data_IF_699045254485
#
_entry.id   IF_699045254485
#
_cell.length_a   1.000
_cell.length_b   1.000
_cell.length_c   1.000
_cell.angle_alpha   90.00
_cell.angle_beta   90.00
_cell.angle_gamma   90.00
#
_symmetry.space_group_name_H-M   'P 1'
#
loop_
_entity.id
_entity.type
_entity.pdbx_description
1 polymer ?
#
# COMPACT_ATOMS: atom_id res chain seq x y z
N UNK A 1 19.13 -20.89 12.90
CA UNK A 1 18.71 -19.93 11.38
C UNK A 1 17.38 -21.69 10.67
N UNK A 2 16.52 -21.07 9.59
CA UNK A 2 16.00 -22.22 9.61
C UNK A 2 16.19 -22.73 7.87
N UNK A 3 16.33 -23.17 7.65
CA UNK A 3 16.74 -23.27 5.32
C UNK A 3 15.37 -23.69 4.77
N UNK A 4 14.92 -23.19 3.61
CA UNK A 4 13.80 -23.53 3.04
C UNK A 4 14.49 -23.72 1.46
N UNK A 5 13.89 -25.35 1.47
CA UNK A 5 14.44 -25.52 -0.20
C UNK A 5 13.21 -25.90 -0.92
N UNK A 6 12.84 -25.21 -2.02
CA UNK A 6 11.88 -24.92 -3.19
C UNK A 6 12.51 -25.66 -4.20
N UNK A 7 11.73 -26.43 -5.30
CA UNK A 7 11.71 -26.74 -6.53
C UNK A 7 11.44 -25.74 -7.62
N UNK A 8 11.98 -25.08 -8.45
CA UNK A 8 11.52 -24.31 -10.00
C UNK A 8 12.67 -25.00 -10.59
N UNK A 9 11.75 -24.56 -12.08
CA UNK A 9 12.52 -24.45 -13.43
C UNK A 9 13.73 -23.84 -13.75
N UNK A 10 14.60 -24.60 -14.39
CA UNK A 10 16.09 -23.85 -14.66
C UNK A 10 15.94 -22.48 -15.28
N UNK A 11 14.84 -22.54 -16.13
CA UNK A 11 14.67 -21.13 -16.69
C UNK A 11 14.47 -19.99 -15.39
N UNK A 12 13.50 -20.08 -14.76
CA UNK A 12 13.04 -19.08 -13.48
C UNK A 12 14.61 -19.15 -12.03
N UNK A 13 15.15 -20.36 -12.36
CA UNK A 13 16.94 -20.17 -11.60
C UNK A 13 17.75 -19.15 -12.21
N UNK A 14 17.43 -19.61 -13.58
CA UNK A 14 18.68 -18.53 -14.64
C UNK A 14 18.13 -17.11 -14.28
N UNK A 15 17.20 -16.63 -14.38
CA UNK A 15 16.38 -15.52 -14.25
C UNK A 15 16.66 -14.50 -12.85
N UNK A 16 16.82 -15.48 -11.85
CA UNK A 16 16.60 -15.17 -10.56
C UNK A 16 18.30 -14.78 -10.35
N UNK A 17 19.23 -15.70 -10.92
CA UNK A 17 20.61 -15.61 -10.97
C UNK A 17 21.28 -14.23 -11.49
N UNK A 18 20.24 -13.98 -12.76
CA UNK A 18 20.71 -12.53 -13.59
C UNK A 18 20.48 -11.54 -12.66
N UNK A 19 18.99 -12.08 -11.98
CA UNK A 19 18.45 -10.36 -11.59
C UNK A 19 19.84 -10.41 -10.23
N UNK A 20 20.07 -10.64 -9.78
CA UNK A 20 20.97 -10.71 -8.31
C UNK A 20 22.37 -10.47 -8.91
N UNK A 21 22.92 -10.62 -9.92
CA UNK A 21 24.36 -10.35 -10.36
C UNK A 21 23.76 -8.67 -10.98
N UNK A 22 22.72 -8.52 -11.59
CA UNK A 22 22.47 -7.19 -12.19
C UNK A 22 22.29 -6.25 -10.65
N UNK A 23 21.44 -6.66 -9.50
CA UNK A 23 21.64 -5.92 -8.13
C UNK A 23 23.09 -5.95 -7.72
N UNK A 24 23.92 -7.17 -7.74
CA UNK A 24 25.39 -6.76 -7.27
C UNK A 24 24.73 -7.50 -6.35
N UNK A 25 24.09 -8.81 -5.94
CA UNK A 25 23.68 -9.31 -4.61
C UNK A 25 23.27 -10.49 -5.31
N UNK A 26 23.68 -11.78 -3.73
CA UNK A 26 23.84 -13.01 -3.96
C UNK A 26 22.54 -13.34 -4.08
N UNK A 27 22.08 -14.52 -4.47
CA UNK A 27 20.85 -15.01 -4.75
C UNK A 27 19.92 -15.40 -3.81
N UNK A 28 20.63 -15.59 -2.23
CA UNK A 28 19.82 -16.25 -1.15
C UNK A 28 19.64 -14.54 -0.61
N UNK A 29 20.22 -13.73 -0.54
CA UNK A 29 19.52 -11.86 -0.08
C UNK A 29 18.49 -11.67 -0.93
N UNK A 30 18.69 -11.77 -2.30
CA UNK A 30 17.48 -11.49 -2.96
C UNK A 30 16.24 -12.17 -2.77
N UNK A 31 16.34 -13.61 -2.77
CA UNK A 31 15.50 -13.93 -2.59
C UNK A 31 14.72 -13.95 -1.39
N UNK A 32 15.33 -13.90 -0.41
CA UNK A 32 15.13 -13.39 1.23
C UNK A 32 14.56 -11.82 1.12
N UNK A 33 15.21 -11.34 0.40
CA UNK A 33 14.19 -9.72 0.50
C UNK A 33 12.74 -10.22 -0.83
N UNK A 34 12.75 -10.25 -1.11
CA UNK A 34 11.63 -11.26 -1.89
C UNK A 34 10.08 -11.44 -1.15
N UNK A 35 10.90 -12.95 -0.63
CA UNK A 35 9.62 -13.42 0.51
C UNK A 35 9.24 -12.49 1.54
N UNK A 36 10.13 -11.68 2.07
CA UNK A 36 10.12 -10.61 3.18
C UNK A 36 9.07 -9.91 2.83
N UNK A 37 9.20 -9.22 1.60
CA UNK A 37 7.93 -8.23 0.99
C UNK A 37 6.97 -8.88 0.59
N UNK A 38 6.69 -10.25 0.23
CA UNK A 38 6.16 -10.75 0.17
C UNK A 38 4.77 -11.05 1.00
N UNK A 39 5.43 -11.47 2.07
CA UNK A 39 5.04 -11.18 3.25
C UNK A 39 4.45 -10.32 4.18
N UNK A 40 4.96 -9.33 3.56
CA UNK A 40 4.70 -7.85 4.62
C UNK A 40 3.34 -7.19 3.73
N UNK A 41 3.40 -7.80 2.40
CA UNK A 41 1.77 -7.10 1.76
C UNK A 41 0.81 -7.63 1.91
N UNK A 42 1.23 -9.08 2.59
CA UNK A 42 0.27 -10.19 3.11
C UNK A 42 0.02 -9.06 4.68
N UNK A 43 0.63 -8.98 5.33
CA UNK A 43 0.14 -8.33 6.33
C UNK A 43 -0.71 -7.16 6.14
N UNK A 44 -2.66 -7.70 6.25
CA UNK A 44 -3.04 -6.63 6.30
C UNK A 44 -3.28 -5.20 6.62
N UNK A 45 -3.59 -4.11 6.23
CA UNK A 45 -3.58 -2.80 6.02
C UNK A 45 -3.33 -2.47 8.06
N UNK A 46 -4.39 -3.11 8.59
CA UNK A 46 -3.94 -3.26 10.15
C UNK A 46 -3.18 -3.60 10.64
N UNK A 47 -1.81 -4.47 10.28
CA UNK A 47 -0.93 -5.18 11.10
C UNK A 47 0.67 -4.05 10.15
N UNK A 48 0.45 -3.50 9.53
CA UNK A 48 0.99 -2.72 8.45
C UNK A 48 1.29 -1.48 10.14
N UNK A 49 0.14 -0.78 9.87
CA UNK A 49 -0.56 1.02 10.64
C UNK A 49 0.05 0.08 12.17
N UNK A 50 -0.32 -1.08 12.66
CA UNK A 50 0.41 -1.18 14.24
C UNK A 50 1.53 -1.27 14.08
N UNK A 51 2.54 -1.74 13.43
CA UNK A 51 3.87 -1.48 13.21
C UNK A 51 4.39 -0.10 12.84
N UNK A 52 3.96 0.63 12.37
CA UNK A 52 3.93 1.72 12.09
C UNK A 52 4.41 3.07 13.11
N UNK A 53 2.84 2.68 13.82
CA UNK A 53 2.75 3.23 15.23
C UNK A 53 3.93 2.65 16.05
N UNK A 54 4.07 1.20 16.79
CA UNK A 54 5.00 1.33 17.53
C UNK A 54 5.84 1.64 16.95
N UNK A 55 6.62 1.97 15.88
CA UNK A 55 8.44 2.21 15.12
C UNK A 55 8.31 3.67 15.49
N UNK A 56 7.33 4.73 15.44
CA UNK A 56 7.21 5.74 15.87
C UNK A 56 7.29 6.35 14.46
N UNK A 57 7.22 6.10 13.64
CA UNK A 57 7.39 6.32 11.94
C UNK A 57 5.80 7.21 11.62
N UNK A 58 4.80 6.75 12.24
CA UNK A 58 3.18 7.51 12.22
C UNK A 58 2.43 7.26 13.18
N UNK A 59 2.27 8.67 13.02
CA UNK A 59 1.46 9.29 14.70
C UNK A 59 -0.36 8.61 13.90
N UNK A 60 -0.82 8.13 14.77
CA UNK A 60 -2.29 7.56 14.73
C UNK A 60 -2.95 9.00 15.28
N UNK A 61 -3.53 9.89 14.36
CA UNK A 61 -4.51 11.33 15.25
C UNK A 61 -5.86 9.94 14.71
N UNK A 62 -6.53 10.31 16.32
CA UNK A 62 -7.54 9.90 16.61
C UNK A 62 -8.25 11.67 15.93
N UNK A 63 -9.53 11.07 15.07
CA UNK A 63 -10.59 12.32 14.71
C UNK A 63 -11.13 13.00 15.58
N UNK A 64 -10.74 14.63 15.82
CA UNK A 64 -11.61 15.19 17.39
C UNK A 64 -12.68 14.70 16.96
N UNK A 65 -13.51 14.76 15.99
CA UNK A 65 -15.09 14.48 16.00
C UNK A 65 -15.37 12.99 14.87
N UNK A 66 -16.89 12.84 15.06
CA UNK A 66 -16.79 11.35 14.24
C UNK A 66 -17.31 12.29 12.61
N UNK A 67 -16.87 12.06 11.72
CA UNK A 67 -17.19 12.69 10.13
C UNK A 67 -18.75 12.39 10.33
N UNK A 68 -19.58 12.97 9.94
CA UNK A 68 -20.61 12.80 9.60
C UNK A 68 -21.16 11.91 8.74
N UNK A 69 -21.79 10.79 9.33
CA UNK A 69 -22.62 9.79 8.94
C UNK A 69 -23.47 10.02 6.94
N UNK A 70 -23.50 9.02 6.36
CA UNK A 70 -24.11 9.36 4.73
C UNK A 70 -24.80 9.97 4.87
N UNK A 71 -25.82 9.59 5.82
CA UNK A 71 -27.13 10.38 5.44
C UNK A 71 -26.99 12.05 6.24
N UNK A 72 -26.63 12.45 6.86
CA UNK A 72 -26.23 13.85 7.43
C UNK A 72 -25.47 14.31 6.39
N UNK A 73 -24.16 13.69 5.68
CA UNK A 73 -23.89 14.72 4.42
C UNK A 73 -25.21 14.27 3.18
N UNK A 74 -25.68 13.65 2.70
CA UNK A 74 -26.67 13.96 1.70
C UNK A 74 -27.83 14.89 2.72
N UNK A 75 -27.91 14.69 3.71
CA UNK A 75 -28.90 16.12 3.69
C UNK A 75 -28.17 17.52 3.98
N UNK A 76 -27.10 17.58 4.09
CA UNK A 76 -25.83 18.81 4.43
C UNK A 76 -25.96 19.49 2.58
N UNK A 77 -25.67 18.61 2.19
CA UNK A 77 -25.43 18.75 0.61
C UNK A 77 -26.76 18.56 -0.73
N UNK A 78 -27.93 18.89 0.53
CA UNK A 78 -29.21 18.71 -0.48
C UNK A 78 -29.28 19.66 -0.74
N UNK A 79 -29.66 20.06 -2.15
CA UNK A 79 -29.47 21.41 -3.12
C UNK A 79 -28.51 22.01 -3.88
N UNK A 80 -27.30 21.44 -3.20
CA UNK A 80 -25.85 21.97 -3.49
C UNK A 80 -25.63 21.34 -4.85
N UNK A 81 -26.11 20.36 -5.30
CA UNK A 81 -26.24 19.88 -6.70
C UNK A 81 -25.25 21.01 -7.87
N UNK A 82 -25.90 21.65 -8.21
CA UNK A 82 -25.72 22.71 -9.43
C UNK A 82 -24.73 23.02 -9.03
N UNK A 83 -23.93 23.79 -7.85
CA UNK A 83 -23.06 24.52 -7.61
C UNK A 83 -21.90 23.69 -7.61
N UNK A 84 -22.29 22.60 -7.23
CA UNK A 84 -20.74 21.61 -7.02
C UNK A 84 -20.53 21.12 -8.80
N UNK A 85 -21.77 20.89 -9.17
CA UNK A 85 -21.26 20.71 -10.34
C UNK A 85 -20.84 21.78 -11.33
N UNK A 86 -21.17 22.81 -11.12
CA UNK A 86 -20.53 23.73 -12.19
C UNK A 86 -18.94 24.55 -11.36
N UNK A 87 -18.59 23.79 -9.87
CA UNK A 87 -17.40 23.98 -9.82
C UNK A 87 -16.55 22.82 -10.00
N UNK A 88 -16.83 21.91 -10.36
CA UNK A 88 -16.30 20.27 -10.86
C UNK A 88 -16.21 20.92 -12.52
N UNK A 89 -16.96 21.26 -12.89
CA UNK A 89 -16.66 21.43 -14.57
C UNK A 89 -15.39 22.38 -15.15
N UNK A 90 -15.33 23.61 -13.87
CA UNK A 90 -14.87 24.59 -14.17
C UNK A 90 -13.22 23.82 -13.66
N UNK A 91 -13.20 22.87 -12.73
CA UNK A 91 -11.56 22.82 -12.46
C UNK A 91 -11.37 21.53 -12.96
N UNK A 92 -12.37 21.04 -13.96
CA UNK A 92 -12.27 20.15 -15.27
C UNK A 92 -11.13 20.91 -16.67
N UNK A 93 -11.81 21.82 -17.01
CA UNK A 93 -11.65 22.40 -17.86
C UNK A 93 -10.00 23.79 -17.79
N UNK A 94 -9.52 23.43 -16.22
CA UNK A 94 -8.01 24.06 -16.38
C UNK A 94 -6.95 22.94 -16.21
N UNK A 95 -7.23 22.08 -16.91
CA UNK A 95 -6.24 20.96 -16.92
C UNK A 95 -6.04 20.93 -18.99
#
# INVERSE_FOLDING_TARGET
MRQLITRIDDELHARIKAKAAAEGRSVNELVRGLLEAAVIDADAPRQWKRRMIAAGKVVAVEPGRDAPGRTKVAELLHGAGPTLNEHLDWSRDDR
#
